data_IF_034895594353
#
_entry.id   IF_034895594353
#
_cell.length_a   1.000
_cell.length_b   1.000
_cell.length_c   1.000
_cell.angle_alpha   90.00
_cell.angle_beta   90.00
_cell.angle_gamma   90.00
#
_symmetry.space_group_name_H-M   'P 1'
#
loop_
_entity.id
_entity.type
_entity.pdbx_description
1 polymer ?
#
# COMPACT_ATOMS: atom_id res chain seq x y z
N UNK A 1 18.25 76.35 3.55
CA UNK A 1 16.94 75.26 3.56
C UNK A 1 17.68 74.09 2.40
N UNK A 2 17.94 73.04 3.18
CA UNK A 2 18.26 71.40 2.68
C UNK A 2 19.51 71.70 1.48
N UNK A 3 20.23 70.58 1.44
CA UNK A 3 20.77 69.36 2.39
C UNK A 3 22.18 69.00 1.91
N UNK A 4 22.64 68.63 2.93
CA UNK A 4 23.83 67.59 2.86
C UNK A 4 23.55 66.56 2.54
N UNK A 5 24.51 65.94 2.20
CA UNK A 5 25.83 65.00 2.24
C UNK A 5 26.27 64.36 0.73
N UNK A 6 28.07 63.90 1.12
CA UNK A 6 28.61 63.70 0.18
C UNK A 6 28.73 61.87 -0.42
N UNK A 7 29.40 61.47 -1.08
CA UNK A 7 29.81 60.49 -1.92
C UNK A 7 30.80 59.91 -0.43
N UNK A 8 31.11 58.68 -0.54
CA UNK A 8 32.52 57.27 0.22
C UNK A 8 32.13 56.15 -0.01
N UNK A 9 32.95 55.76 -1.14
CA UNK A 9 33.45 54.07 -1.16
C UNK A 9 34.52 53.97 0.08
N UNK A 10 34.34 53.23 0.89
CA UNK A 10 35.39 52.01 1.34
C UNK A 10 34.54 50.89 2.16
N UNK A 11 35.41 49.58 2.04
CA UNK A 11 35.81 48.65 3.38
C UNK A 11 34.30 48.47 3.44
N UNK A 12 35.05 46.70 3.14
CA UNK A 12 34.21 45.40 4.13
C UNK A 12 34.77 46.01 5.22
N UNK A 13 33.72 45.75 6.73
CA UNK A 13 35.22 45.46 8.18
C UNK A 13 34.80 43.95 8.07
N UNK A 14 36.03 43.46 8.44
CA UNK A 14 36.63 42.46 9.54
C UNK A 14 36.09 43.22 11.04
N UNK A 15 34.55 42.37 11.49
CA UNK A 15 34.23 42.28 12.72
C UNK A 15 34.14 40.61 12.72
N UNK A 16 34.84 40.34 13.70
CA UNK A 16 34.95 38.81 14.10
C UNK A 16 33.96 38.16 14.50
N UNK A 17 33.92 37.01 13.93
CA UNK A 17 32.00 36.14 14.31
C UNK A 17 31.74 35.84 13.57
N UNK A 18 31.56 36.11 12.46
CA UNK A 18 29.90 35.54 11.50
C UNK A 18 31.06 34.84 10.72
N UNK A 19 31.22 32.97 10.76
CA UNK A 19 31.08 32.11 9.53
C UNK A 19 29.82 32.67 8.60
N UNK A 20 30.30 32.94 7.20
CA UNK A 20 29.53 33.05 6.18
C UNK A 20 28.98 31.36 6.73
N UNK A 21 27.54 31.13 7.38
CA UNK A 21 27.18 29.74 7.48
C UNK A 21 26.44 29.63 6.41
N UNK A 22 27.41 28.74 5.43
CA UNK A 22 26.56 28.40 4.12
C UNK A 22 24.93 27.60 5.46
N UNK A 23 24.14 28.10 5.39
CA UNK A 23 22.71 27.34 5.11
C UNK A 23 23.16 25.60 5.01
N UNK A 24 23.82 24.89 5.10
CA UNK A 24 23.14 23.50 5.33
C UNK A 24 22.38 23.46 6.05
N UNK A 25 21.17 23.18 5.32
CA UNK A 25 19.91 22.85 5.89
C UNK A 25 19.87 21.33 6.66
N UNK A 26 20.57 21.81 7.91
CA UNK A 26 19.98 20.28 8.26
C UNK A 26 18.44 20.06 8.14
N UNK A 27 18.71 19.50 7.18
CA UNK A 27 16.97 18.28 6.80
C UNK A 27 17.32 17.43 7.74
N UNK A 28 16.82 17.44 8.96
CA UNK A 28 16.73 16.27 10.05
C UNK A 28 16.16 15.25 9.32
N UNK A 29 16.63 13.92 10.14
CA UNK A 29 16.64 12.71 9.16
C UNK A 29 14.99 12.76 9.34
N UNK A 30 14.26 11.78 8.63
CA UNK A 30 13.15 11.29 9.30
C UNK A 30 13.35 10.36 10.49
N UNK A 31 13.01 10.67 11.46
CA UNK A 31 12.48 9.87 12.49
C UNK A 31 12.42 8.50 12.22
N UNK A 32 12.70 7.14 12.98
CA UNK A 32 12.25 5.61 12.88
C UNK A 32 10.65 5.82 13.15
N UNK A 33 10.60 6.41 14.02
CA UNK A 33 8.87 6.37 14.79
C UNK A 33 8.11 6.44 13.51
N UNK A 34 8.38 7.59 12.75
CA UNK A 34 7.53 7.86 11.25
C UNK A 34 7.56 6.39 10.22
N UNK A 35 8.16 6.26 10.46
CA UNK A 35 8.60 5.13 9.26
C UNK A 35 7.51 3.45 10.41
N UNK A 36 8.43 3.23 11.12
CA UNK A 36 7.58 2.13 12.00
C UNK A 36 5.79 2.69 11.98
N UNK A 37 5.30 3.84 12.46
CA UNK A 37 3.97 4.39 12.45
C UNK A 37 3.41 3.92 10.80
N UNK A 38 4.15 4.11 9.69
CA UNK A 38 3.96 4.16 8.83
C UNK A 38 4.01 2.62 8.31
N UNK A 39 4.55 1.55 8.24
CA UNK A 39 5.28 0.09 8.23
C UNK A 39 3.62 -0.39 9.19
N UNK A 40 3.00 0.00 10.35
CA UNK A 40 2.07 -0.46 11.07
C UNK A 40 0.59 -0.39 9.97
N UNK A 41 0.66 1.35 10.28
CA UNK A 41 -0.70 1.53 9.24
C UNK A 41 -0.81 1.31 7.57
N UNK A 42 0.69 0.86 7.21
CA UNK A 42 0.24 -0.07 5.34
C UNK A 42 1.14 -0.97 5.10
N UNK A 43 0.90 -1.41 6.12
CA UNK A 43 2.07 -2.75 6.13
C UNK A 43 1.64 -3.62 5.09
N UNK A 44 2.76 -4.39 4.65
CA UNK A 44 3.01 -4.63 3.01
C UNK A 44 2.66 -6.10 3.40
N UNK A 45 2.36 -6.73 4.58
CA UNK A 45 1.71 -7.77 4.33
C UNK A 45 0.62 -7.82 4.54
N UNK A 46 -0.16 -7.00 4.69
CA UNK A 46 -1.78 -7.36 4.19
C UNK A 46 -2.38 -7.36 2.52
N UNK A 47 -1.80 -6.35 1.79
CA UNK A 47 -1.92 -7.60 0.39
C UNK A 47 -1.58 -8.65 -0.16
N UNK A 48 -0.41 -9.42 0.37
CA UNK A 48 0.56 -9.99 0.06
C UNK A 48 -0.81 -11.47 0.65
N UNK A 49 -1.10 -11.14 1.43
CA UNK A 49 -1.80 -12.28 2.68
C UNK A 49 -2.99 -12.47 1.94
N UNK A 50 -4.18 -11.50 1.46
CA UNK A 50 -5.02 -11.28 0.45
C UNK A 50 -4.77 -12.09 -0.54
N UNK A 51 -3.88 -11.65 -1.41
CA UNK A 51 -3.53 -12.44 -2.96
C UNK A 51 -3.39 -13.56 -2.85
N UNK A 52 -2.83 -14.09 -1.99
CA UNK A 52 -2.37 -15.58 -1.21
C UNK A 52 -3.27 -16.97 -1.58
N UNK A 53 -4.86 -15.88 -0.87
CA UNK A 53 -6.16 -16.26 -1.36
C UNK A 53 -6.81 -16.67 -2.67
N UNK A 54 -6.67 -16.00 -3.05
CA UNK A 54 -7.02 -15.04 -4.17
C UNK A 54 -6.36 -15.83 -5.35
N UNK A 55 -5.06 -16.22 -5.14
CA UNK A 55 -4.63 -16.76 -6.61
C UNK A 55 -4.48 -18.29 -6.26
N UNK A 56 -4.31 -18.29 -5.03
CA UNK A 56 -4.76 -20.23 -4.97
C UNK A 56 -6.40 -20.59 -5.47
N UNK A 57 -6.56 -21.48 -6.16
CA UNK A 57 -7.43 -21.94 -6.93
C UNK A 57 -7.99 -23.01 -5.75
N UNK A 58 -7.49 -23.28 -4.99
CA UNK A 58 -7.68 -24.78 -4.08
C UNK A 58 -8.51 -23.69 -2.80
N UNK A 59 -7.84 -22.74 -2.65
CA UNK A 59 -8.51 -21.79 -1.54
C UNK A 59 -9.65 -20.75 -2.38
N UNK A 60 -9.52 -20.62 -3.39
CA UNK A 60 -10.92 -19.38 -4.10
C UNK A 60 -12.25 -20.69 -4.27
N UNK A 61 -11.86 -22.15 -4.43
CA UNK A 61 -12.81 -23.25 -4.44
C UNK A 61 -13.47 -22.86 -2.94
N UNK A 62 -12.86 -23.03 -1.85
CA UNK A 62 -13.34 -22.65 -0.83
C UNK A 62 -14.39 -21.13 -0.29
N UNK A 63 -14.24 -20.73 -0.84
CA UNK A 63 -14.65 -19.15 -0.82
C UNK A 63 -16.40 -19.43 -1.84
N UNK A 64 -16.28 -19.97 -2.92
CA UNK A 64 -17.38 -20.33 -3.74
C UNK A 64 -17.94 -21.48 -3.10
N UNK A 65 -18.11 -22.13 -2.08
CA UNK A 65 -17.82 -23.87 -1.54
C UNK A 65 -19.03 -23.21 -0.19
N UNK A 66 -18.36 -21.99 0.37
CA UNK A 66 -19.70 -21.82 1.75
C UNK A 66 -20.05 -20.20 1.26
N UNK A 67 -20.53 -20.47 -0.35
CA UNK A 67 -20.75 -18.65 -0.75
C UNK A 67 -19.82 -17.33 -0.87
N UNK A 68 -19.97 -16.46 -1.56
CA UNK A 68 -19.69 -15.47 -1.53
C UNK A 68 -18.91 -14.70 -0.34
N UNK A 69 -19.94 -14.21 0.14
CA UNK A 69 -20.25 -13.04 1.16
C UNK A 69 -19.59 -13.65 2.45
N UNK A 70 -19.89 -15.03 3.00
CA UNK A 70 -19.12 -15.86 3.94
C UNK A 70 -17.38 -16.24 3.71
N UNK A 71 -16.95 -16.35 2.22
CA UNK A 71 -15.86 -16.44 2.02
C UNK A 71 -15.06 -15.06 2.32
N UNK A 72 -15.50 -14.07 1.05
CA UNK A 72 -14.89 -12.93 1.63
C UNK A 72 -14.91 -12.56 3.29
N UNK A 73 -15.57 -12.29 3.99
CA UNK A 73 -15.49 -12.71 5.51
C UNK A 73 -14.13 -13.10 6.18
N UNK A 74 -14.64 -14.48 6.01
CA UNK A 74 -13.27 -15.27 6.32
C UNK A 74 -11.73 -15.04 6.07
N UNK A 75 -11.45 -14.14 4.45
CA UNK A 75 -10.63 -14.10 4.05
C UNK A 75 -10.17 -12.54 4.76
N UNK A 76 -11.19 -11.62 4.86
CA UNK A 76 -10.71 -10.54 5.78
C UNK A 76 -9.91 -11.10 7.08
N UNK A 77 -11.33 -11.64 7.96
CA UNK A 77 -10.76 -12.39 8.86
C UNK A 77 -9.84 -13.00 9.51
N UNK A 78 -9.75 -14.16 8.38
CA UNK A 78 -8.23 -14.92 8.61
C UNK A 78 -7.18 -13.73 8.81
N UNK A 79 -6.86 -12.77 7.64
CA UNK A 79 -6.12 -11.97 7.64
C UNK A 79 -5.84 -11.47 8.82
N UNK A 80 -7.02 -10.46 9.37
CA UNK A 80 -6.64 -9.49 10.23
C UNK A 80 -5.85 -10.37 11.47
N UNK A 81 -6.20 -11.55 11.65
CA UNK A 81 -5.76 -12.68 12.68
C UNK A 81 -4.35 -12.51 12.57
N UNK A 82 -3.68 -13.03 11.15
CA UNK A 82 -2.39 -13.07 11.06
C UNK A 82 -1.84 -12.01 10.74
N UNK A 83 -1.95 -10.51 10.81
CA UNK A 83 -2.13 -9.65 10.45
C UNK A 83 -1.37 -8.95 12.22
N UNK A 84 -2.43 -9.39 13.61
CA UNK A 84 -2.30 -9.10 14.51
C UNK A 84 -0.99 -9.76 15.21
N UNK A 85 -0.42 -10.77 14.72
CA UNK A 85 0.55 -11.71 14.98
C UNK A 85 1.96 -11.29 14.44
N UNK A 86 1.81 -11.25 12.89
CA UNK A 86 2.79 -11.13 12.12
C UNK A 86 2.88 -9.49 11.45
N UNK A 87 2.09 -8.88 11.82
CA UNK A 87 2.63 -7.17 11.41
C UNK A 87 3.73 -6.53 12.40
N UNK A 88 3.39 -6.83 13.68
CA UNK A 88 4.40 -6.09 14.28
C UNK A 88 6.13 -6.63 14.44
N UNK A 89 6.10 -7.69 13.77
CA UNK A 89 7.44 -8.74 13.53
C UNK A 89 8.29 -7.95 12.12
N UNK A 90 7.27 -7.77 11.29
CA UNK A 90 7.97 -7.08 9.83
C UNK A 90 8.19 -5.49 10.19
N UNK A 91 7.79 -4.82 11.19
CA UNK A 91 8.17 -3.60 11.15
C UNK A 91 9.51 -3.23 10.94
N UNK A 92 10.66 -3.45 12.00
CA UNK A 92 11.95 -3.45 12.32
C UNK A 92 12.32 -3.59 10.75
N UNK A 93 12.12 -4.83 9.89
CA UNK A 93 12.94 -4.74 8.51
C UNK A 93 12.29 -4.20 7.36
N UNK A 94 11.19 -3.57 7.96
CA UNK A 94 10.28 -2.61 7.02
C UNK A 94 11.23 -1.23 6.85
N UNK A 95 11.34 -0.96 8.25
CA UNK A 95 12.39 0.48 8.46
C UNK A 95 13.49 0.09 8.33
N UNK A 96 13.87 -0.74 8.44
CA UNK A 96 15.36 -1.63 7.66
C UNK A 96 15.78 -1.51 6.22
N UNK A 97 14.38 -2.00 5.38
CA UNK A 97 14.32 -1.74 3.96
C UNK A 97 14.28 -0.32 3.11
N UNK A 98 13.41 0.75 3.94
CA UNK A 98 13.34 1.83 3.40
C UNK A 98 14.39 3.14 3.79
N UNK A 99 15.06 2.44 4.65
CA UNK A 99 16.38 3.15 5.05
C UNK A 99 17.95 2.54 3.85
N UNK A 100 17.44 1.13 3.56
CA UNK A 100 18.34 0.77 2.76
C UNK A 100 18.07 1.16 0.96
N UNK A 101 16.90 1.17 0.97
CA UNK A 101 16.57 1.52 -0.81
C UNK A 101 16.35 3.11 -0.73
N UNK A 102 16.00 3.58 0.28
CA UNK A 102 15.57 5.62 -0.49
C UNK A 102 16.65 6.16 0.14
N UNK A 103 17.07 6.76 -1.10
CA UNK A 103 18.21 7.83 -0.48
C UNK A 103 17.78 8.54 0.40
N UNK A 104 18.86 8.72 1.16
CA UNK A 104 18.85 9.79 2.27
C UNK A 104 18.13 11.48 2.45
N UNK A 105 18.75 11.64 0.85
CA UNK A 105 18.07 13.05 0.74
C UNK A 105 16.66 13.07 0.10
N UNK A 106 16.04 12.31 -0.27
CA UNK A 106 14.73 11.63 -0.72
C UNK A 106 14.03 11.30 0.40
N UNK A 107 14.57 10.84 1.49
CA UNK A 107 13.77 10.65 2.61
C UNK A 107 13.76 11.54 3.92
N UNK A 108 14.82 12.79 3.66
CA UNK A 108 14.85 13.99 4.16
C UNK A 108 13.00 15.01 3.53
N UNK A 109 12.93 15.86 4.28
CA UNK A 109 11.88 16.45 3.85
C UNK A 109 10.81 15.85 3.51
N UNK A 110 10.53 14.46 3.33
CA UNK A 110 9.11 13.70 3.33
C UNK A 110 7.98 13.87 4.37
N UNK A 111 6.49 14.23 4.28
CA UNK A 111 6.00 13.41 5.16
C UNK A 111 5.58 12.02 5.31
N UNK A 112 6.20 11.27 6.34
CA UNK A 112 5.73 9.67 6.02
C UNK A 112 4.61 9.60 6.29
N UNK A 113 3.46 9.59 5.24
CA UNK A 113 1.68 9.54 5.56
C UNK A 113 1.36 7.87 4.73
N UNK A 114 2.41 8.19 3.58
CA UNK A 114 1.75 6.63 2.72
C UNK A 114 2.61 5.88 1.96
N UNK A 115 2.66 4.89 1.61
CA UNK A 115 3.57 4.50 0.68
C UNK A 115 3.44 4.73 -0.98
N UNK A 116 1.93 5.52 -0.86
CA UNK A 116 1.83 6.20 -2.20
C UNK A 116 2.28 7.75 -2.24
N UNK A 117 3.00 7.97 -1.43
CA UNK A 117 3.58 9.71 -1.15
C UNK A 117 4.99 9.51 -1.99
N UNK A 118 5.08 9.96 -2.90
CA UNK A 118 6.37 10.32 -3.06
C UNK A 118 7.57 10.57 -2.03
N UNK A 119 8.83 10.04 -2.12
CA UNK A 119 9.49 9.58 -3.02
C UNK A 119 9.08 7.54 -2.88
N UNK A 120 8.07 7.20 -1.79
CA UNK A 120 8.12 5.74 -1.32
C UNK A 120 7.42 4.33 -2.90
N UNK A 121 6.26 5.66 -3.59
CA UNK A 121 5.99 5.03 -4.05
C UNK A 121 7.09 4.81 -5.47
N UNK A 122 8.00 4.89 -5.75
CA UNK A 122 8.99 5.16 -6.79
C UNK A 122 9.64 3.94 -6.31
N UNK A 123 10.10 3.57 -4.76
CA UNK A 123 10.83 2.69 -4.88
C UNK A 123 10.09 1.32 -4.20
N UNK A 124 9.01 1.38 -4.08
CA UNK A 124 7.77 0.45 -3.51
C UNK A 124 8.57 -1.03 -4.13
N UNK A 125 8.98 -1.50 -5.23
CA UNK A 125 9.41 -2.85 -5.56
C UNK A 125 10.72 -3.28 -5.19
N UNK A 126 11.34 -2.31 -5.36
CA UNK A 126 12.49 -2.33 -4.06
C UNK A 126 12.70 -2.16 -3.09
N UNK A 127 11.70 -1.96 -2.20
CA UNK A 127 11.68 -1.97 -0.50
C UNK A 127 10.85 -3.56 -0.68
N UNK A 128 10.13 -4.00 -1.37
CA UNK A 128 9.03 -5.04 -1.78
C UNK A 128 10.27 -6.46 -1.44
N UNK A 129 11.48 -5.94 -2.11
CA UNK A 129 12.51 -6.96 -2.99
C UNK A 129 13.37 -7.49 -1.56
N UNK A 130 13.79 -6.12 -0.80
CA UNK A 130 14.76 -5.97 -0.02
C UNK A 130 13.63 -6.46 1.67
N UNK A 131 12.15 -6.51 1.41
CA UNK A 131 11.52 -7.13 2.64
C UNK A 131 11.67 -8.77 2.41
N UNK A 132 11.52 -9.28 1.65
CA UNK A 132 11.80 -10.56 1.20
C UNK A 132 12.62 -11.04 1.39
N UNK A 133 14.40 -10.61 1.02
CA UNK A 133 15.47 -10.85 1.37
C UNK A 133 15.75 -10.92 3.06
N UNK A 134 15.28 -10.15 3.34
CA UNK A 134 15.93 -9.32 5.09
C UNK A 134 14.49 -10.18 6.22
N UNK A 135 13.10 -10.49 5.31
CA UNK A 135 12.51 -11.31 6.23
C UNK A 135 11.38 -12.00 5.98
N UNK A 136 12.25 -13.10 4.93
CA UNK A 136 11.58 -13.48 4.28
C UNK A 136 11.12 -14.86 5.05
N UNK A 137 11.72 -15.75 6.19
CA UNK A 137 11.16 -16.42 6.99
C UNK A 137 9.82 -16.11 7.49
N UNK A 138 9.77 -14.60 7.94
CA UNK A 138 8.52 -13.83 8.88
C UNK A 138 7.56 -14.14 7.89
N UNK A 139 7.94 -13.17 6.10
CA UNK A 139 6.59 -13.90 5.05
C UNK A 139 6.47 -15.41 5.14
N UNK A 140 7.51 -16.21 5.19
CA UNK A 140 6.72 -17.55 4.72
C UNK A 140 5.97 -18.03 5.66
N UNK A 141 6.11 -17.91 7.58
CA UNK A 141 5.64 -18.20 8.02
C UNK A 141 3.91 -17.95 8.46
N UNK A 142 3.89 -16.47 7.68
CA UNK A 142 2.39 -15.74 7.83
C UNK A 142 1.75 -16.46 6.78
N UNK A 143 2.64 -16.46 5.53
CA UNK A 143 1.82 -17.10 4.71
C UNK A 143 1.16 -18.57 4.76
N UNK A 144 1.89 -19.57 5.59
CA UNK A 144 1.64 -21.11 6.29
C UNK A 144 0.75 -20.43 6.89
N UNK A 145 0.54 -19.86 8.19
CA UNK A 145 -0.45 -19.01 8.75
C UNK A 145 -1.72 -18.78 8.31
N UNK A 146 -1.86 -17.64 7.02
CA UNK A 146 -3.01 -17.58 6.58
C UNK A 146 -3.88 -18.40 5.71
N UNK A 147 -3.03 -19.28 5.38
CA UNK A 147 -3.51 -20.74 5.02
C UNK A 147 -4.08 -21.15 5.58
N UNK A 148 -3.60 -21.94 7.09
CA UNK A 148 -4.27 -22.96 8.15
C UNK A 148 -5.09 -21.77 8.55
N UNK A 149 -5.30 -20.28 8.97
CA UNK A 149 -6.27 -19.86 9.41
C UNK A 149 -7.55 -20.12 8.53
N UNK A 150 -7.14 -20.01 7.46
CA UNK A 150 -8.28 -19.58 6.55
C UNK A 150 -9.15 -21.04 6.09
N UNK A 151 -8.21 -22.14 5.94
CA UNK A 151 -9.15 -23.25 6.01
C UNK A 151 -9.64 -23.70 7.19
N UNK A 152 -9.22 -23.77 8.22
CA UNK A 152 -9.58 -23.60 9.70
C UNK A 152 -11.10 -23.20 9.91
N UNK A 153 -11.25 -21.97 9.36
CA UNK A 153 -12.37 -20.82 9.27
C UNK A 153 -13.49 -21.32 8.13
N UNK A 154 -13.27 -21.67 7.39
CA UNK A 154 -13.82 -22.08 6.46
C UNK A 154 -14.33 -23.72 6.57
N UNK A 155 -13.95 -24.34 7.39
CA UNK A 155 -14.46 -26.04 7.11
C UNK A 155 -15.22 -25.83 8.35
N UNK A 156 -15.23 -25.31 9.46
CA UNK A 156 -16.80 -25.46 10.14
C UNK A 156 -18.05 -24.42 9.55
N UNK A 157 -17.77 -23.93 8.51
CA UNK A 157 -18.92 -23.12 7.54
C UNK A 157 -19.35 -24.26 6.93
N UNK A 158 -20.65 -24.23 6.59
CA UNK A 158 -21.77 -25.48 5.85
C UNK A 158 -22.04 -24.71 4.23
N UNK A 159 -21.40 -26.04 3.61
CA UNK A 159 -21.42 -25.56 1.95
C UNK A 159 -23.01 -25.02 1.72
N UNK A 160 -22.52 -24.20 0.80
CA UNK A 160 -23.86 -23.07 0.90
C UNK A 160 -24.68 -23.92 -0.86
N UNK A 161 -25.66 -23.90 -0.46
CA UNK A 161 -26.33 -24.57 -2.06
C UNK A 161 -26.94 -23.71 -2.87
N UNK A 162 -27.24 -22.42 -2.42
CA UNK A 162 -27.88 -21.65 -3.35
C UNK A 162 -26.80 -21.36 -4.33
N UNK A 163 -26.80 -21.56 -5.76
CA UNK A 163 -25.87 -21.31 -7.24
C UNK A 163 -26.14 -19.56 -6.78
N UNK A 164 -27.05 -18.66 -6.29
CA UNK A 164 -27.36 -17.11 -6.38
C UNK A 164 -26.25 -16.66 -5.62
N UNK A 165 -26.09 -17.44 -4.27
CA UNK A 165 -24.68 -16.83 -3.55
C UNK A 165 -23.44 -16.73 -3.73
N UNK A 166 -23.00 -17.19 -5.35
CA UNK A 166 -21.84 -16.74 -5.85
C UNK A 166 -21.98 -15.85 -7.06
N UNK A 167 -23.21 -15.78 -7.53
CA UNK A 167 -23.40 -14.57 -8.60
C UNK A 167 -23.76 -13.44 -8.13
N UNK A 168 -22.31 -12.77 -8.13
CA UNK A 168 -22.27 -10.85 -8.33
C UNK A 168 -22.07 -10.32 -9.23
N UNK A 169 -22.86 -8.99 -9.04
CA UNK A 169 -22.97 -8.25 -9.85
C UNK A 169 -21.79 -6.78 -9.73
N UNK A 170 -21.46 -6.35 -10.09
CA UNK A 170 -20.40 -5.49 -9.89
C UNK A 170 -21.30 -3.92 -9.25
N UNK A 171 -21.07 -3.24 -8.84
CA UNK A 171 -21.90 -1.93 -8.94
C UNK A 171 -21.46 -0.81 -9.77
N UNK A 172 -22.38 -0.62 -10.12
CA UNK A 172 -22.40 0.61 -11.93
C UNK A 172 -21.36 1.22 -11.77
N UNK A 173 -20.22 1.98 -11.35
CA UNK A 173 -19.32 2.77 -10.70
C UNK A 173 -18.07 1.80 -11.35
N UNK A 174 -18.01 0.77 -10.35
CA UNK A 174 -17.01 -0.18 -10.69
C UNK A 174 -17.37 -0.72 -12.15
N UNK A 175 -18.19 -1.28 -12.21
CA UNK A 175 -18.53 -1.86 -13.54
C UNK A 175 -18.40 -0.63 -15.04
N UNK A 176 -18.77 0.51 -14.55
CA UNK A 176 -18.09 1.14 -15.69
C UNK A 176 -16.61 1.55 -15.58
N UNK A 177 -16.18 1.67 -14.52
CA UNK A 177 -14.32 1.96 -14.36
C UNK A 177 -13.79 0.87 -15.10
N UNK A 178 -14.08 -0.47 -14.60
CA UNK A 178 -13.24 -1.46 -14.70
C UNK A 178 -13.52 -2.22 -16.15
N UNK A 179 -14.48 -1.88 -17.02
CA UNK A 179 -14.84 -2.36 -18.00
C UNK A 179 -15.41 -3.67 -17.32
N UNK A 180 -16.50 -3.76 -16.85
CA UNK A 180 -16.63 -5.34 -16.40
C UNK A 180 -18.52 -5.12 -17.26
N UNK A 181 -18.58 -6.42 -17.71
CA UNK A 181 -20.03 -6.49 -18.12
C UNK A 181 -20.66 -7.72 -17.69
N UNK A 182 -21.62 -7.33 -17.07
CA UNK A 182 -22.22 -8.79 -16.26
C UNK A 182 -21.58 -8.92 -15.00
N UNK A 183 -22.00 -9.98 -14.39
CA UNK A 183 -21.02 -10.72 -13.06
C UNK A 183 -19.71 -10.93 -12.96
N UNK A 184 -19.03 -10.74 -11.41
CA UNK A 184 -17.76 -11.02 -10.91
C UNK A 184 -17.72 -12.27 -11.67
N UNK A 185 -16.37 -12.26 -12.41
CA UNK A 185 -15.82 -13.72 -12.38
C UNK A 185 -14.83 -14.34 -11.20
N UNK A 186 -15.07 -14.86 -10.38
CA UNK A 186 -14.92 -15.61 -8.66
C UNK A 186 -13.65 -15.95 -8.87
N UNK A 187 -13.59 -16.99 -10.27
CA UNK A 187 -12.56 -17.94 -10.70
C UNK A 187 -11.18 -16.82 -10.68
N UNK A 188 -11.12 -15.75 -11.44
CA UNK A 188 -10.48 -14.40 -11.55
C UNK A 188 -9.84 -13.85 -10.27
N UNK A 189 -8.62 -13.88 -10.16
CA UNK A 189 -8.09 -13.16 -8.77
C UNK A 189 -8.30 -12.15 -8.59
N UNK A 190 -8.35 -11.15 -9.74
CA UNK A 190 -8.44 -9.74 -9.77
C UNK A 190 -9.71 -9.44 -9.24
N UNK A 191 -10.56 -9.67 -9.88
CA UNK A 191 -12.06 -9.61 -9.99
C UNK A 191 -12.98 -10.24 -8.77
N UNK A 192 -12.07 -11.25 -7.95
CA UNK A 192 -12.80 -11.67 -6.43
C UNK A 192 -12.02 -10.94 -5.55
N UNK A 193 -11.14 -10.44 -5.88
CA UNK A 193 -10.27 -9.11 -4.73
C UNK A 193 -10.97 -8.23 -5.23
N UNK A 194 -12.01 -6.89 -6.38
CA UNK A 194 -12.38 -6.29 -6.45
C UNK A 194 -13.45 -6.14 -5.72
N UNK A 195 -14.32 -7.49 -5.82
CA UNK A 195 -16.02 -7.91 -5.49
C UNK A 195 -15.61 -8.06 -3.63
N UNK A 196 -14.86 -8.31 -3.43
CA UNK A 196 -14.60 -8.71 -1.83
C UNK A 196 -14.29 -7.48 -1.33
N UNK A 197 -13.57 -6.25 -1.64
CA UNK A 197 -13.47 -4.94 -1.45
C UNK A 197 -14.73 -4.53 -1.54
N UNK A 198 -15.29 -4.55 -2.45
CA UNK A 198 -17.02 -3.92 -2.33
C UNK A 198 -18.16 -4.06 -2.02
N UNK A 199 -18.05 -5.53 -1.20
CA UNK A 199 -18.29 -5.94 -0.24
C UNK A 199 -18.47 -5.64 1.50
N UNK A 200 -17.33 -4.63 1.64
CA UNK A 200 -16.40 -5.31 2.76
C UNK A 200 -16.25 -3.58 3.05
N UNK A 201 -16.67 -2.64 1.94
CA UNK A 201 -16.26 -1.47 2.19
C UNK A 201 -17.62 -0.83 2.93
N UNK A 202 -17.77 -0.09 3.56
CA UNK A 202 -18.83 0.80 4.42
C UNK A 202 -19.34 1.66 3.73
N UNK A 203 -20.83 1.30 3.22
CA UNK A 203 -21.38 2.34 2.74
C UNK A 203 -21.42 4.09 2.49
N UNK A 204 -21.04 4.55 3.87
CA UNK A 204 -20.71 5.57 4.15
C UNK A 204 -19.31 6.12 4.24
N UNK A 205 -18.34 5.12 4.01
CA UNK A 205 -17.37 5.71 3.24
C UNK A 205 -16.85 5.03 1.96
N UNK A 206 -17.34 4.63 1.43
CA UNK A 206 -17.57 4.14 0.04
C UNK A 206 -17.17 5.56 -0.94
N UNK A 207 -15.80 5.50 -1.70
CA UNK A 207 -15.60 6.57 -2.01
C UNK A 207 -16.52 6.11 -3.92
N UNK A 208 -16.85 7.41 -4.68
CA UNK A 208 -17.55 7.07 -5.83
C UNK A 208 -17.10 7.81 -7.06
N UNK A 209 -16.67 6.73 -7.53
CA UNK A 209 -16.01 6.89 -9.50
C UNK A 209 -16.35 7.82 -10.09
N UNK A 210 -15.90 9.20 -9.92
CA UNK A 210 -16.98 9.91 -10.80
C UNK A 210 -16.30 10.09 -12.26
N UNK A 211 -14.96 9.82 -11.94
CA UNK A 211 -14.01 9.98 -13.46
C UNK A 211 -14.10 9.12 -14.53
N UNK A 212 -14.54 9.22 -15.64
CA UNK A 212 -14.29 7.94 -16.83
C UNK A 212 -13.00 7.83 -16.72
N UNK A 213 -12.22 6.20 -16.93
CA UNK A 213 -11.10 5.96 -17.16
C UNK A 213 -10.42 6.66 -18.55
N UNK A 214 -9.05 7.54 -17.56
CA UNK A 214 -8.69 8.28 -18.84
C UNK A 214 -8.09 7.22 -19.78
N UNK A 215 -8.44 7.76 -21.49
CA UNK A 215 -8.17 6.82 -22.19
C UNK A 215 -6.63 6.51 -22.14
N UNK A 216 -5.75 5.19 -22.11
CA UNK A 216 -4.75 4.37 -21.97
C UNK A 216 -3.75 5.55 -23.22
N UNK A 217 -2.42 6.28 -22.88
CA UNK A 217 -1.92 6.79 -23.73
C UNK A 217 -1.19 5.55 -24.37
N UNK A 218 -1.39 5.09 -25.34
CA UNK A 218 -0.40 4.59 -26.13
C UNK A 218 0.51 5.07 -26.54
N UNK A 219 1.75 5.29 -25.77
CA UNK A 219 3.23 5.60 -26.05
C UNK A 219 3.68 4.71 -27.27
N UNK A 220 3.26 5.18 -28.72
CA UNK A 220 3.91 4.02 -29.61
C UNK A 220 5.13 4.95 -29.32
N UNK A 221 6.07 4.01 -29.09
CA UNK A 221 7.14 3.77 -29.30
C UNK A 221 7.55 3.91 -30.94
N UNK A 222 9.01 4.74 -31.46
CA UNK A 222 9.18 4.43 -32.54
C UNK A 222 9.75 3.10 -32.63
N UNK A 223 10.05 2.40 -33.78
CA UNK A 223 10.53 1.11 -33.47
C UNK A 223 11.53 1.50 -34.35
N UNK A 224 13.11 1.34 -33.54
CA UNK A 224 14.50 1.31 -34.35
C UNK A 224 14.41 0.67 -35.25
#
# INVERSE_FOLDING_TARGET
>A
MALKLPKLLWACPLVAGVSCSTMAQDTASVPDSSLEHLAIVESRLFPRLKSLVYNDARLRSEIRRIGYAKGCRAVHDSRHEVMEEYGPKLVPFTVTAIRHVVPAGRLNGMRVLSFLAMPLTIYQGRIDVELEMTAGPILQSADVAMRAVFKARTKVIATERSHSANVIAPKADVAAAVGIKGTYDLDDPSQISLACAELLISPRARPKISTPPLPKPYVVMPNP
#
